data_IF_660192829563
#
_entry.id   IF_660192829563
#
_cell.length_a   1.000
_cell.length_b   1.000
_cell.length_c   1.000
_cell.angle_alpha   90.00
_cell.angle_beta   90.00
_cell.angle_gamma   90.00
#
_symmetry.space_group_name_H-M   'P 1'
#
loop_
_entity.id
_entity.type
_entity.pdbx_description
1 polymer ?
#
# COMPACT_ATOMS: atom_id res chain seq x y z
N UNK A 1 5.84 4.75 7.86
CA UNK A 1 6.67 5.77 7.48
C UNK A 1 5.68 6.83 7.45
N UNK A 2 5.26 8.12 8.32
CA UNK A 2 4.77 9.20 8.27
C UNK A 2 5.05 10.36 7.94
N UNK A 3 3.93 10.99 6.29
CA UNK A 3 4.87 12.11 5.37
C UNK A 3 4.73 12.94 6.14
N UNK A 4 5.39 14.03 5.64
CA UNK A 4 5.73 15.35 6.90
C UNK A 4 4.70 16.17 5.45
N UNK A 5 4.34 17.35 5.83
CA UNK A 5 3.02 17.91 5.46
C UNK A 5 3.49 18.53 3.68
N UNK A 6 4.75 18.65 3.64
CA UNK A 6 5.54 19.04 2.18
C UNK A 6 5.13 17.89 1.34
N UNK A 7 5.11 16.70 1.78
CA UNK A 7 4.73 15.43 0.66
C UNK A 7 3.35 15.18 0.65
N UNK A 8 2.07 15.70 1.31
CA UNK A 8 1.11 15.41 1.56
C UNK A 8 0.26 15.95 -0.05
N UNK A 9 -0.30 15.08 -0.51
CA UNK A 9 -0.72 15.49 -2.31
C UNK A 9 -2.34 16.32 -1.81
N UNK A 10 -2.57 16.82 -2.79
CA UNK A 10 -3.92 18.24 -2.60
C UNK A 10 -4.79 17.24 -1.99
N UNK A 11 -4.94 17.61 -0.84
CA UNK A 11 -6.61 17.26 0.04
C UNK A 11 -6.41 16.08 1.18
N UNK A 12 -5.40 15.82 1.14
CA UNK A 12 -4.78 14.68 1.87
C UNK A 12 -4.50 15.22 3.27
N UNK A 13 -5.44 14.83 4.40
CA UNK A 13 -5.59 15.32 5.54
C UNK A 13 -3.77 14.01 6.64
N UNK A 14 -3.75 13.14 6.22
CA UNK A 14 -2.84 12.46 6.61
C UNK A 14 -2.40 11.54 5.75
N UNK A 15 -1.30 10.64 5.41
CA UNK A 15 -0.68 10.05 4.53
C UNK A 15 0.63 8.67 5.72
N UNK A 16 0.37 7.75 5.45
CA UNK A 16 1.39 6.98 5.67
C UNK A 16 2.07 6.23 4.36
N UNK A 17 3.29 6.13 4.65
CA UNK A 17 3.66 4.98 3.63
C UNK A 17 4.23 3.94 4.44
N UNK A 18 4.20 2.61 4.04
CA UNK A 18 4.56 1.17 4.21
C UNK A 18 5.64 1.10 3.16
N UNK A 19 6.99 0.63 3.82
CA UNK A 19 8.48 0.59 2.54
C UNK A 19 8.62 -1.03 3.07
N UNK A 20 9.31 -1.79 2.26
CA UNK A 20 10.01 -2.89 1.60
C UNK A 20 11.72 -2.78 1.61
N UNK A 21 12.60 -3.47 2.60
CA UNK A 21 13.62 -3.90 2.51
C UNK A 21 14.10 -4.06 0.83
N UNK A 22 15.29 -3.50 -0.27
CA UNK A 22 15.20 -3.43 -1.31
C UNK A 22 17.01 -4.15 -0.92
N UNK A 23 17.52 -5.35 -0.78
CA UNK A 23 18.66 -5.63 -0.50
C UNK A 23 20.19 -5.00 -1.64
N UNK A 24 19.68 -5.13 -3.03
CA UNK A 24 20.75 -4.15 -4.02
C UNK A 24 20.91 -3.08 -4.09
N UNK A 25 19.39 -2.62 -3.14
CA UNK A 25 19.72 -0.90 -2.86
C UNK A 25 20.37 -0.33 -1.51
N UNK A 26 20.47 -1.53 -0.95
CA UNK A 26 20.78 -1.36 0.54
C UNK A 26 19.83 0.17 1.26
N UNK A 27 18.68 -0.24 1.07
CA UNK A 27 17.35 0.81 1.16
C UNK A 27 15.79 0.14 1.22
N UNK A 28 15.24 0.84 2.44
CA UNK A 28 14.16 0.81 1.97
C UNK A 28 13.04 1.63 1.26
N UNK A 29 11.95 1.02 0.40
CA UNK A 29 11.58 1.57 -0.78
C UNK A 29 9.40 1.31 -0.40
N UNK A 30 9.29 2.48 -1.01
CA UNK A 30 7.65 2.44 -0.71
C UNK A 30 7.07 1.76 -1.49
N UNK A 31 6.52 0.92 -0.72
CA UNK A 31 5.47 -0.51 -1.19
C UNK A 31 4.01 0.15 -1.20
N UNK A 32 3.60 0.98 -0.18
CA UNK A 32 2.07 1.01 -0.28
C UNK A 32 1.85 2.79 0.26
N UNK A 33 1.24 3.36 -0.01
CA UNK A 33 0.17 4.27 0.86
C UNK A 33 -0.83 4.19 1.34
N UNK A 34 -1.14 4.55 2.30
CA UNK A 34 -2.56 4.78 3.07
C UNK A 34 -2.89 6.14 3.29
N UNK A 35 -3.83 6.90 2.92
CA UNK A 35 -4.60 8.36 2.85
C UNK A 35 -5.74 8.69 3.40
N UNK A 36 -5.70 10.06 4.35
CA UNK A 36 -7.15 9.97 4.56
C UNK A 36 -7.52 11.62 4.15
N UNK A 37 -8.91 11.49 3.65
CA UNK A 37 -9.20 12.45 2.73
C UNK A 37 -10.31 13.58 3.54
N UNK A 38 -10.20 13.39 4.41
CA UNK A 38 -11.82 13.79 5.26
C UNK A 38 -13.02 13.61 4.23
N UNK A 39 -13.25 14.42 3.78
CA UNK A 39 -14.37 15.38 2.60
C UNK A 39 -14.19 15.64 2.07
N UNK A 40 -12.74 15.97 1.77
CA UNK A 40 -12.34 16.48 0.37
C UNK A 40 -12.49 15.98 -0.97
N UNK A 41 -12.97 14.58 -1.32
CA UNK A 41 -13.10 14.15 -2.42
C UNK A 41 -14.51 13.83 -2.37
N UNK A 42 -14.93 13.74 -1.00
CA UNK A 42 -16.38 13.24 -1.00
C UNK A 42 -17.45 14.57 -1.55
N UNK A 43 -17.17 15.35 -1.08
CA UNK A 43 -17.20 17.35 -1.59
C UNK A 43 -17.48 17.27 -3.19
N UNK A 44 -16.47 16.68 -3.65
CA UNK A 44 -16.52 17.19 -4.88
C UNK A 44 -17.00 15.78 -5.95
N UNK A 45 -17.37 15.03 -5.31
CA UNK A 45 -17.81 13.44 -5.79
C UNK A 45 -19.26 13.82 -5.20
N UNK A 46 -20.01 14.70 -4.56
CA UNK A 46 -21.58 14.61 -3.88
C UNK A 46 -22.16 13.74 -3.59
N UNK A 47 -20.78 12.87 -2.45
CA UNK A 47 -21.19 11.33 -1.54
C UNK A 47 -21.03 11.93 -0.39
N UNK A 48 -22.41 11.66 0.07
CA UNK A 48 -23.39 11.74 1.41
C UNK A 48 -23.81 10.59 1.96
N UNK A 49 -24.07 10.72 3.55
CA UNK A 49 -24.83 9.85 3.60
C UNK A 49 -26.04 10.43 5.14
N UNK A 50 -26.97 10.03 5.25
CA UNK A 50 -28.03 10.53 6.69
C UNK A 50 -27.27 9.89 7.81
N UNK A 51 -27.88 11.17 8.97
CA UNK A 51 -26.96 10.91 9.88
C UNK A 51 -28.42 10.36 11.27
N UNK A 52 -28.25 10.03 12.06
CA UNK A 52 -29.14 9.98 13.48
C UNK A 52 -30.07 11.09 13.66
N UNK A 53 -29.99 12.15 12.85
CA UNK A 53 -30.44 13.65 13.15
C UNK A 53 -31.60 13.58 11.85
N UNK A 54 -31.18 12.56 10.88
CA UNK A 54 -31.98 12.93 9.67
C UNK A 54 -31.14 14.02 8.69
N UNK A 55 -29.90 14.50 9.04
CA UNK A 55 -29.31 15.73 8.83
C UNK A 55 -27.99 14.64 7.68
N UNK A 56 -28.08 15.62 6.38
CA UNK A 56 -27.01 15.04 5.11
C UNK A 56 -25.92 15.85 5.49
N UNK A 57 -24.90 14.54 5.41
CA UNK A 57 -23.31 14.83 5.87
C UNK A 57 -22.53 14.06 4.67
N UNK A 58 -21.48 14.91 4.77
CA UNK A 58 -20.50 14.18 3.59
C UNK A 58 -19.95 13.32 4.15
N UNK A 59 -19.57 12.31 3.31
CA UNK A 59 -18.52 11.09 3.97
C UNK A 59 -17.07 11.37 3.78
N UNK A 60 -16.40 10.57 5.09
CA UNK A 60 -14.82 10.97 5.11
C UNK A 60 -14.07 9.83 3.98
N UNK A 61 -13.90 10.27 3.40
CA UNK A 61 -12.45 9.36 2.18
C UNK A 61 -11.04 8.72 2.85
N UNK A 62 -10.66 7.70 2.90
CA UNK A 62 -9.59 6.97 3.00
C UNK A 62 -9.22 5.98 1.89
N UNK A 63 -8.06 5.70 1.64
CA UNK A 63 -7.86 4.31 0.99
C UNK A 63 -6.41 3.90 1.39
N UNK A 64 -5.73 2.68 0.84
CA UNK A 64 -4.66 2.60 1.17
C UNK A 64 -4.50 1.39 -0.14
N UNK A 65 -3.42 1.29 -0.61
CA UNK A 65 -3.17 0.40 -1.47
C UNK A 65 -2.61 -1.33 -0.72
N UNK A 66 -3.34 -2.53 -1.53
CA UNK A 66 -3.58 -3.28 -0.68
C UNK A 66 -1.96 -4.40 -1.35
N UNK A 67 -1.65 -4.15 -2.29
CA UNK A 67 -0.41 -5.13 -3.44
C UNK A 67 -0.13 -4.65 -4.56
N UNK A 68 1.01 -3.98 -4.43
CA UNK A 68 1.48 -3.35 -5.53
C UNK A 68 2.25 -3.65 -6.58
N UNK A 69 1.99 -4.79 -7.72
CA UNK A 69 2.53 -5.19 -8.45
C UNK A 69 2.64 -4.23 -10.01
N UNK A 70 3.91 -4.45 -10.72
CA UNK A 70 5.07 -5.43 -10.09
C UNK A 70 5.96 -5.27 -8.81
N UNK A 71 5.80 -3.63 -8.38
CA UNK A 71 6.93 -2.98 -7.64
C UNK A 71 7.64 -4.62 -6.18
N UNK A 72 6.02 -5.14 -5.64
CA UNK A 72 6.42 -6.23 -4.34
C UNK A 72 7.17 -6.90 -4.87
N UNK A 73 7.17 -7.56 -5.97
CA UNK A 73 8.10 -8.23 -6.26
C UNK A 73 9.64 -8.35 -6.36
N UNK A 74 9.99 -6.85 -6.53
CA UNK A 74 11.53 -6.93 -5.77
C UNK A 74 12.05 -7.07 -4.54
N UNK A 75 11.20 -6.81 -3.57
CA UNK A 75 11.48 -6.97 -2.48
C UNK A 75 11.24 -8.45 -2.08
N UNK A 76 10.48 -8.92 -2.74
CA UNK A 76 9.68 -10.74 -2.85
C UNK A 76 11.39 -11.22 -3.17
N UNK A 77 11.60 -11.06 -4.69
CA UNK A 77 12.87 -11.88 -5.29
C UNK A 77 13.82 -11.34 -4.35
N UNK A 78 14.41 -10.18 -4.40
CA UNK A 78 15.47 -9.97 -3.51
C UNK A 78 15.90 -10.61 -2.00
N UNK A 79 14.57 -10.33 -1.21
CA UNK A 79 15.00 -11.32 0.00
C UNK A 79 14.62 -13.00 0.42
N UNK A 80 14.59 -13.63 -0.98
CA UNK A 80 13.94 -15.27 -1.16
C UNK A 80 14.98 -15.61 -1.61
N UNK A 81 16.22 -14.74 -2.25
CA UNK A 81 17.13 -15.26 -4.04
C UNK A 81 18.08 -15.91 -2.59
N UNK A 82 18.79 -17.69 -3.21
CA UNK A 82 19.51 -18.03 -2.67
C UNK A 82 20.90 -17.96 -3.67
N UNK A 83 22.12 -18.64 -2.62
CA UNK A 83 23.92 -18.58 -3.39
C UNK A 83 23.15 -18.95 -4.61
N UNK A 84 22.36 -19.96 -5.02
CA UNK A 84 22.42 -20.70 -6.58
C UNK A 84 21.61 -20.42 -7.47
N UNK A 85 21.05 -19.14 -6.96
CA UNK A 85 19.67 -18.12 -7.82
C UNK A 85 18.81 -18.69 -7.73
N UNK A 86 18.22 -19.69 -7.22
CA UNK A 86 16.88 -20.13 -6.65
C UNK A 86 16.18 -19.23 -5.95
N UNK A 87 15.10 -18.97 -5.89
CA UNK A 87 14.28 -18.27 -4.99
C UNK A 87 13.25 -19.01 -4.40
N UNK A 88 13.05 -18.88 -2.94
CA UNK A 88 12.27 -19.49 -2.26
C UNK A 88 11.03 -18.97 -1.94
N UNK A 89 9.82 -19.63 -2.70
CA UNK A 89 8.63 -19.03 -2.19
C UNK A 89 8.15 -18.94 -1.11
N UNK A 90 7.74 -17.83 -0.60
CA UNK A 90 6.81 -17.24 0.63
C UNK A 90 5.79 -18.04 0.96
N UNK A 91 6.33 -18.88 2.20
CA UNK A 91 4.80 -20.10 2.64
C UNK A 91 3.84 -19.65 2.25
N UNK A 92 2.83 -18.45 2.46
CA UNK A 92 1.84 -18.11 2.06
C UNK A 92 0.88 -17.84 0.65
N UNK A 93 2.17 -18.31 -0.06
CA UNK A 93 2.10 -17.87 -1.73
C UNK A 93 1.92 -19.43 -2.65
N UNK A 94 2.97 -20.43 -1.61
CA UNK A 94 3.14 -21.82 -2.32
C UNK A 94 1.75 -22.63 -2.65
N UNK A 95 0.41 -22.21 -2.12
CA UNK A 95 -0.72 -22.89 -2.48
C UNK A 95 -1.39 -22.01 -3.76
N UNK A 96 -0.79 -21.07 -3.99
CA UNK A 96 -1.09 -20.58 -5.49
C UNK A 96 -0.20 -20.63 -6.17
N UNK A 97 1.53 -21.32 -6.36
CA UNK A 97 2.24 -21.03 -7.40
C UNK A 97 2.19 -22.75 -7.96
N UNK A 98 1.96 -23.30 -6.54
CA UNK A 98 2.38 -25.09 -6.81
C UNK A 98 3.80 -25.37 -6.73
N UNK A 99 4.33 -24.72 -6.43
CA UNK A 99 6.01 -24.71 -6.01
C UNK A 99 6.29 -23.87 -4.75
N UNK A 100 7.53 -24.68 -3.97
CA UNK A 100 8.01 -23.92 -2.72
C UNK A 100 9.41 -23.55 -3.30
N UNK A 101 10.18 -23.57 -4.62
CA UNK A 101 11.23 -22.98 -4.93
C UNK A 101 10.63 -22.60 -7.01
N UNK A 102 11.69 -21.14 -7.04
CA UNK A 102 11.42 -20.69 -8.58
C UNK A 102 12.99 -21.32 -9.10
N UNK A 103 13.35 -21.76 -10.08
CA UNK A 103 14.79 -21.87 -10.54
C UNK A 103 14.61 -21.59 -11.66
#
# INVERSE_FOLDING_TARGET
>A
VANCGGDLGLGQVKKYHVELWVPAENKYREISSASYFHDFQTRRLNIRYRDKENKLRFVHSLNSTAMPTPRIMVSIIENYQQKDGSIIVPEVLRKYLGKDIIS
#
